data_IF_352122207214
#
_entry.id   IF_352122207214
#
_cell.length_a   1.000
_cell.length_b   1.000
_cell.length_c   1.000
_cell.angle_alpha   90.00
_cell.angle_beta   90.00
_cell.angle_gamma   90.00
#
_symmetry.space_group_name_H-M   'P 1'
#
loop_
_entity.id
_entity.type
_entity.pdbx_description
1 polymer ?
#
# COMPACT_ATOMS: atom_id res chain seq x y z
N UNK A 1 20.20 38.62 60.73
CA UNK A 1 18.77 38.56 60.34
C UNK A 1 18.61 38.90 58.68
N UNK A 2 18.21 38.05 58.22
CA UNK A 2 18.06 37.94 56.53
C UNK A 2 16.82 38.07 55.80
N UNK A 3 16.63 38.89 54.97
CA UNK A 3 15.57 39.06 53.94
C UNK A 3 15.57 38.16 52.59
N UNK A 4 14.93 37.10 52.33
CA UNK A 4 15.36 36.81 51.05
C UNK A 4 14.51 37.40 50.01
N UNK A 5 15.12 37.83 48.84
CA UNK A 5 14.47 38.54 47.74
C UNK A 5 13.77 37.57 47.16
N UNK A 6 12.63 37.95 46.77
CA UNK A 6 11.15 36.42 46.37
C UNK A 6 11.75 36.69 45.08
N UNK A 7 12.57 35.80 44.14
CA UNK A 7 12.49 35.43 42.30
C UNK A 7 11.00 35.52 41.86
N UNK A 8 10.75 36.28 41.16
CA UNK A 8 9.44 36.34 40.64
C UNK A 8 10.18 35.82 39.16
N UNK A 9 9.16 35.25 38.42
CA UNK A 9 9.47 34.56 36.96
C UNK A 9 8.81 33.82 36.48
N UNK A 10 7.75 34.45 36.00
CA UNK A 10 6.21 34.05 35.25
C UNK A 10 6.16 33.41 34.06
N UNK A 11 6.49 32.13 34.35
CA UNK A 11 5.79 31.23 32.85
C UNK A 11 5.57 31.59 31.67
N UNK A 12 6.25 31.22 30.52
CA UNK A 12 5.93 31.28 29.33
C UNK A 12 6.04 29.79 28.96
N UNK A 13 4.28 29.66 28.74
CA UNK A 13 4.58 28.21 27.83
C UNK A 13 3.07 28.11 27.24
N UNK A 14 3.19 28.88 26.10
CA UNK A 14 2.70 28.54 24.81
C UNK A 14 2.01 27.25 24.26
N UNK A 15 0.68 27.04 24.79
CA UNK A 15 0.27 26.08 24.40
C UNK A 15 0.02 26.03 22.81
N UNK A 16 0.86 25.21 22.04
CA UNK A 16 0.50 24.70 21.05
C UNK A 16 -0.32 23.50 20.49
N UNK A 17 -1.06 24.04 19.73
CA UNK A 17 -2.43 24.02 19.43
C UNK A 17 -2.11 22.87 18.50
N UNK A 18 -1.81 21.43 18.89
CA UNK A 18 -1.68 20.66 17.41
C UNK A 18 -2.63 20.74 16.54
N UNK A 19 -2.10 21.37 15.35
CA UNK A 19 -3.00 20.85 14.15
C UNK A 19 -3.04 19.40 13.63
N UNK A 20 -4.63 19.29 13.65
CA UNK A 20 -5.18 17.77 13.45
C UNK A 20 -4.48 17.55 12.01
N UNK A 21 -3.53 16.90 11.72
CA UNK A 21 -3.03 16.71 10.15
C UNK A 21 -4.25 16.29 9.43
N UNK A 22 -4.32 16.41 8.24
CA UNK A 22 -5.50 15.50 7.60
C UNK A 22 -5.13 14.15 7.09
N UNK A 23 -6.19 13.52 7.81
CA UNK A 23 -6.04 12.04 7.57
C UNK A 23 -6.34 11.79 6.39
N UNK A 24 -5.40 12.05 5.42
CA UNK A 24 -5.40 11.36 4.10
C UNK A 24 -5.44 9.90 4.31
N UNK A 25 -6.20 9.22 3.56
CA UNK A 25 -6.29 8.05 3.09
C UNK A 25 -4.99 7.35 2.68
N UNK A 26 -4.43 6.67 3.41
CA UNK A 26 -3.24 6.60 3.84
C UNK A 26 -3.24 5.16 2.44
N UNK A 27 -2.83 5.27 1.41
CA UNK A 27 -2.65 4.67 0.17
C UNK A 27 -1.25 3.88 0.15
N UNK A 28 -1.58 3.06 1.26
CA UNK A 28 -0.74 2.10 0.97
C UNK A 28 0.01 1.20 0.13
N UNK A 29 0.96 1.65 -0.44
CA UNK A 29 2.14 1.19 -1.34
C UNK A 29 1.93 -0.35 -1.17
N UNK A 30 2.09 -1.33 -1.69
CA UNK A 30 2.33 -2.79 -1.92
C UNK A 30 3.06 -3.48 -2.78
N UNK A 31 3.82 -4.67 -2.92
CA UNK A 31 4.14 -5.45 -4.06
C UNK A 31 4.12 -7.21 -3.44
N UNK A 32 3.36 -7.60 -4.31
CA UNK A 32 3.36 -9.23 -3.78
C UNK A 32 3.75 -9.67 -4.94
N UNK A 33 3.56 -11.15 -4.63
CA UNK A 33 3.64 -12.37 -6.06
C UNK A 33 2.77 -13.41 -5.62
N UNK A 34 2.26 -13.79 -6.81
CA UNK A 34 1.29 -14.53 -6.46
C UNK A 34 0.79 -15.70 -7.85
N UNK A 35 -0.29 -16.27 -7.91
CA UNK A 35 -0.59 -17.14 -9.72
C UNK A 35 -1.57 -16.59 -10.01
N UNK A 36 -2.00 -16.33 -11.26
CA UNK A 36 -2.82 -15.59 -11.79
C UNK A 36 -3.95 -16.55 -11.88
N UNK A 37 -5.09 -16.62 -11.30
CA UNK A 37 -6.39 -17.15 -11.30
C UNK A 37 -7.39 -17.14 -12.59
N UNK A 38 -7.27 -15.61 -13.03
CA UNK A 38 -8.47 -15.20 -14.17
C UNK A 38 -8.01 -13.54 -14.69
N UNK A 39 -8.08 -13.28 -15.68
CA UNK A 39 -8.22 -11.96 -16.25
C UNK A 39 -8.89 -11.21 -16.57
N UNK A 40 -10.10 -10.53 -16.81
CA UNK A 40 -11.31 -10.09 -17.56
C UNK A 40 -11.38 -8.75 -17.57
N UNK A 41 -11.48 -8.41 -18.38
CA UNK A 41 -11.24 -6.25 -18.73
C UNK A 41 -10.07 -5.88 -17.76
N UNK A 42 -10.15 -4.94 -16.98
CA UNK A 42 -9.33 -3.94 -15.93
C UNK A 42 -9.57 -5.47 -14.56
N UNK A 43 -9.65 -6.13 -14.37
CA UNK A 43 -9.63 -6.63 -13.18
C UNK A 43 -9.16 -8.15 -13.31
N UNK A 44 -8.32 -8.64 -12.20
CA UNK A 44 -7.54 -9.90 -11.95
C UNK A 44 -7.82 -10.13 -10.76
N UNK A 45 -7.80 -11.31 -10.62
CA UNK A 45 -7.76 -11.99 -9.06
C UNK A 45 -6.48 -12.89 -9.27
N UNK A 46 -5.48 -12.59 -8.17
CA UNK A 46 -4.28 -13.49 -7.77
C UNK A 46 -4.40 -14.78 -6.57
N UNK A 47 -3.79 -15.56 -6.89
CA UNK A 47 -4.05 -16.83 -5.86
C UNK A 47 -2.33 -16.23 -4.61
N UNK A 48 -2.32 -16.05 -3.36
CA UNK A 48 -1.26 -15.91 -3.04
C UNK A 48 -0.93 -17.08 -2.67
N UNK A 49 0.79 -17.38 -2.44
CA UNK A 49 1.55 -18.95 -2.03
C UNK A 49 0.81 -18.86 -0.60
N UNK A 50 -0.01 -17.84 0.29
CA UNK A 50 -0.22 -18.16 1.28
C UNK A 50 -1.84 -18.62 1.58
N UNK A 51 -2.38 -18.89 0.26
CA UNK A 51 -3.76 -19.63 0.32
C UNK A 51 -4.73 -18.79 0.08
N UNK A 52 -4.86 -17.10 -0.12
CA UNK A 52 -5.86 -16.77 -0.59
C UNK A 52 -5.75 -15.88 -1.21
N UNK A 53 -7.15 -15.85 -2.07
CA UNK A 53 -7.21 -14.89 -3.12
C UNK A 53 -7.27 -13.57 -3.22
N UNK A 54 -6.36 -12.49 -3.84
CA UNK A 54 -6.34 -11.54 -4.43
C UNK A 54 -7.04 -10.47 -5.21
N UNK A 55 -8.15 -9.42 -4.93
CA UNK A 55 -8.47 -8.93 -6.13
C UNK A 55 -7.25 -7.31 -6.81
N UNK A 56 -7.89 -7.56 -7.59
CA UNK A 56 -6.35 -6.38 -8.27
C UNK A 56 -7.30 -5.80 -9.61
N UNK A 57 -7.30 -4.70 -9.53
CA UNK A 57 -7.86 -3.84 -10.32
C UNK A 57 -6.50 -3.05 -11.00
N UNK A 58 -7.04 -3.28 -12.73
CA UNK A 58 -5.67 -2.94 -13.62
C UNK A 58 -5.79 -1.58 -14.06
N UNK A 59 -7.01 -0.75 -14.04
CA UNK A 59 -7.01 0.68 -14.72
C UNK A 59 -5.99 1.61 -15.11
N UNK A 60 -5.15 0.97 -13.96
CA UNK A 60 -3.80 2.41 -14.09
C UNK A 60 -2.88 1.36 -14.73
N UNK A 61 -2.87 -0.29 -15.30
CA UNK A 61 -1.39 -0.61 -15.55
C UNK A 61 -1.37 -0.60 -17.07
N UNK A 62 -0.20 -0.37 -17.89
CA UNK A 62 -0.24 -0.88 -19.10
C UNK A 62 -0.82 -1.75 -19.62
N UNK A 63 -1.59 -2.09 -20.80
CA UNK A 63 -2.38 -3.34 -20.92
C UNK A 63 -1.05 -4.29 -21.68
N UNK A 64 -0.04 -4.06 -22.03
CA UNK A 64 0.89 -4.91 -22.74
C UNK A 64 1.27 -5.81 -21.41
N UNK A 65 1.07 -5.73 -20.36
CA UNK A 65 2.08 -5.82 -19.17
C UNK A 65 0.98 -7.22 -18.66
N UNK A 66 -0.15 -7.32 -18.57
CA UNK A 66 -1.00 -8.27 -18.52
C UNK A 66 -1.66 -8.55 -19.38
N UNK A 67 -2.22 -8.34 -20.56
CA UNK A 67 -2.91 -9.00 -22.06
C UNK A 67 -2.71 -9.78 -22.34
N UNK A 68 -1.52 -10.85 -22.19
CA UNK A 68 -1.27 -11.93 -22.51
C UNK A 68 -0.98 -12.92 -21.17
N UNK A 69 -1.13 -12.74 -20.17
CA UNK A 69 -0.87 -13.39 -18.68
C UNK A 69 -1.90 -14.75 -19.21
N UNK A 70 -1.79 -15.44 -18.51
CA UNK A 70 -2.77 -17.03 -18.64
C UNK A 70 -3.13 -17.64 -17.36
N UNK A 71 -4.11 -18.47 -16.83
CA UNK A 71 -3.99 -18.46 -15.47
C UNK A 71 -2.82 -19.95 -15.23
N UNK A 72 -2.95 -19.77 -14.12
CA UNK A 72 -1.74 -20.03 -13.08
C UNK A 72 -0.30 -19.04 -13.51
N UNK A 73 0.04 -18.29 -14.37
CA UNK A 73 1.12 -17.59 -14.78
C UNK A 73 1.73 -17.16 -13.44
N UNK A 74 2.95 -16.74 -12.88
CA UNK A 74 3.61 -15.96 -12.21
C UNK A 74 3.62 -14.86 -12.17
N UNK A 75 3.45 -13.86 -11.26
CA UNK A 75 3.65 -12.34 -11.65
C UNK A 75 3.61 -12.06 -10.01
N UNK A 76 3.97 -11.02 -10.57
CA UNK A 76 4.22 -9.74 -9.11
C UNK A 76 3.68 -8.90 -9.54
N UNK A 77 3.30 -8.33 -8.66
CA UNK A 77 2.26 -7.03 -8.44
C UNK A 77 2.70 -6.09 -7.45
N UNK A 78 2.74 -4.47 -8.23
CA UNK A 78 2.86 -3.24 -7.25
C UNK A 78 1.69 -2.59 -7.49
N UNK A 79 1.28 -1.89 -6.48
CA UNK A 79 -0.14 -0.84 -6.40
C UNK A 79 0.36 -0.65 -5.12
N UNK A 80 -1.34 0.03 -4.84
CA UNK A 80 -1.46 0.50 -3.77
C UNK A 80 -3.33 -0.01 -2.97
N UNK A 81 -3.23 -0.46 -2.02
CA UNK A 81 -4.10 -0.49 -0.76
C UNK A 81 -5.18 1.11 -0.76
N UNK A 82 -6.57 0.74 -0.80
CA UNK A 82 -7.55 1.51 -0.46
C UNK A 82 -7.39 0.99 0.46
N UNK A 83 -8.04 1.93 1.63
CA UNK A 83 -8.61 1.20 3.18
C UNK A 83 -10.18 0.86 2.90
N UNK A 84 -10.96 1.34 2.13
CA UNK A 84 -12.25 1.10 1.47
C UNK A 84 -12.39 -0.25 1.38
N UNK A 85 -12.37 -1.27 0.85
CA UNK A 85 -12.23 -2.64 0.39
C UNK A 85 -11.23 -3.37 0.41
N UNK A 86 -10.38 -3.66 0.55
CA UNK A 86 -8.97 -4.40 0.73
C UNK A 86 -8.77 -4.97 -0.92
N UNK A 87 -8.95 -4.01 -1.44
CA UNK A 87 -8.53 -3.80 -3.48
C UNK A 87 -7.49 -3.73 -3.54
N UNK A 88 -6.54 -4.29 -3.90
CA UNK A 88 -5.28 -3.44 -4.69
C UNK A 88 -5.56 -3.09 -5.92
N UNK A 89 -5.00 -1.54 -6.27
CA UNK A 89 -5.10 -0.64 -7.37
C UNK A 89 -3.77 -1.07 -7.84
N UNK A 90 -3.22 -1.73 -9.48
CA UNK A 90 -2.31 -1.82 -9.38
C UNK A 90 -1.61 -1.14 -10.49
N UNK A 91 -0.45 -0.71 -10.13
CA UNK A 91 0.76 0.28 -11.03
C UNK A 91 1.26 -0.50 -12.01
N UNK A 92 1.62 -1.74 -11.88
CA UNK A 92 2.21 -2.75 -12.66
C UNK A 92 2.37 -4.07 -12.56
N UNK A 93 2.62 -4.96 -13.59
CA UNK A 93 2.44 -6.28 -13.46
C UNK A 93 3.42 -6.75 -14.11
N UNK A 94 4.82 -7.34 -13.45
CA UNK A 94 5.60 -7.83 -13.89
C UNK A 94 5.41 -9.66 -14.14
N UNK A 95 5.53 -10.48 -15.18
CA UNK A 95 5.76 -11.62 -15.00
C UNK A 95 7.27 -12.09 -14.46
N UNK A 96 6.87 -12.92 -13.36
CA UNK A 96 7.98 -13.53 -12.59
C UNK A 96 8.31 -15.26 -13.54
N UNK A 97 9.64 -15.11 -13.95
CA UNK A 97 9.97 -16.51 -14.78
C UNK A 97 9.44 -17.37 -12.93
N UNK A 98 9.05 -18.46 -13.58
CA UNK A 98 9.24 -19.50 -12.77
C UNK A 98 10.60 -19.79 -12.11
N UNK A 99 11.05 -19.29 -10.57
CA UNK A 99 12.22 -19.33 -9.65
C UNK A 99 13.19 -20.88 -10.63
N UNK A 100 14.02 -20.71 -11.66
CA UNK A 100 14.31 -21.70 -12.11
C UNK A 100 15.27 -22.74 -10.79
N UNK A 101 14.64 -23.89 -10.85
CA UNK A 101 15.06 -24.42 -9.56
C UNK A 101 16.74 -25.22 -9.88
N UNK A 102 17.44 -24.66 -9.35
CA UNK A 102 19.04 -24.90 -9.60
C UNK A 102 19.28 -26.25 -9.78
#
# INVERSE_FOLDING_TARGET
>A
MAKPVLAVALMVSILSMGAPAPAGAQDRAVRFDGRVQWVAGQRMVVQLDTGPSVSVELARVPQDEYAALTWGERVVISGVITDTDSRVIATSIERAAAAQAP
#
